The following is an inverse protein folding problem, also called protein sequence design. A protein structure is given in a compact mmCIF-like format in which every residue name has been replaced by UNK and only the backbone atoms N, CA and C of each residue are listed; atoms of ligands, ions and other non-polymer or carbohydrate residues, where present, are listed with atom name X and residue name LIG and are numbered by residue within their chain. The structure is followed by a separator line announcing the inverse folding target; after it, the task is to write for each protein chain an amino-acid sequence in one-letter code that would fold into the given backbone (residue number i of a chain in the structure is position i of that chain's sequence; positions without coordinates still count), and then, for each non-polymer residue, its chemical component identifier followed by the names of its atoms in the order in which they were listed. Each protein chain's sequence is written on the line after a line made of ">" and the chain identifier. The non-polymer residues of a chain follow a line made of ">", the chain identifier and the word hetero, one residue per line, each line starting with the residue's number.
data_IF_029903064650
#
_entry.id   IF_029903064650
#
_cell.length_a   1.000
_cell.length_b   1.000
_cell.length_c   1.000
_cell.angle_alpha   90.00
_cell.angle_beta   90.00
_cell.angle_gamma   90.00
#
_symmetry.space_group_name_H-M   'P 1'
#
loop_
_entity.id
_entity.type
_entity.pdbx_description
1 polymer ?
#
# COMPACT_ATOMS: atom_id res chain seq x y z
N UNK A 1 12.72 -2.07 5.09
CA UNK A 1 10.70 -1.76 5.11
C UNK A 1 9.91 -2.39 5.43
N UNK A 2 9.19 -1.68 6.26
CA UNK A 2 7.65 -2.27 7.13
C UNK A 2 6.49 -1.93 6.01
N UNK A 3 5.23 -2.57 6.68
CA UNK A 3 3.99 -1.53 6.05
C UNK A 3 2.74 -2.25 6.88
N UNK A 4 1.90 -1.34 7.21
CA UNK A 4 0.57 -1.78 7.88
C UNK A 4 -0.38 -1.20 7.02
N UNK A 5 -1.47 -2.32 6.90
CA UNK A 5 -2.78 -2.21 6.07
C UNK A 5 -2.71 -1.09 5.16
N UNK A 6 -2.28 0.69 5.48
CA UNK A 6 -2.50 1.40 4.40
C UNK A 6 -1.03 2.50 4.50
N UNK A 7 0.17 1.75 5.37
CA UNK A 7 0.91 2.58 5.56
C UNK A 7 2.24 2.25 5.37
N UNK A 8 2.80 2.59 4.79
CA UNK A 8 4.50 1.78 4.55
C UNK A 8 5.65 2.22 5.21
N UNK A 9 6.25 1.66 5.83
CA UNK A 9 7.56 2.56 6.47
C UNK A 9 8.93 2.01 6.08
N UNK A 10 9.41 2.89 5.73
CA UNK A 10 11.10 3.26 4.91
C UNK A 10 11.79 3.26 5.94
N UNK A 11 13.03 2.82 5.82
CA UNK A 11 14.58 3.38 6.65
C UNK A 11 15.30 3.75 5.51
N UNK A 12 16.20 4.47 5.12
CA UNK A 12 17.41 4.65 4.15
C UNK A 12 18.32 5.40 5.03
N UNK A 13 19.08 4.25 4.95
CA UNK A 13 20.91 4.51 5.98
C UNK A 13 21.73 4.77 4.23
N UNK A 14 22.30 6.27 5.00
CA UNK A 14 23.24 6.65 3.59
C UNK A 14 24.76 6.42 4.19
N UNK A 15 25.09 5.58 3.63
CA UNK A 15 26.74 5.76 3.88
C UNK A 15 27.53 6.65 3.36
N UNK A 16 28.69 7.17 4.73
CA UNK A 16 29.47 8.17 4.93
C UNK A 16 30.52 7.49 3.85
N UNK A 17 30.99 7.31 2.54
CA UNK A 17 32.19 6.83 2.21
C UNK A 17 32.89 8.12 2.33
N UNK A 18 34.27 7.69 2.98
CA UNK A 18 35.31 8.86 2.78
C UNK A 18 36.01 8.90 1.75
N UNK A 19 35.53 9.14 0.60
CA UNK A 19 36.56 8.86 -0.76
C UNK A 19 36.16 10.71 -1.23
N UNK A 20 37.53 11.49 -1.06
CA UNK A 20 37.84 12.38 -1.75
C UNK A 20 36.91 13.60 -1.36
N UNK A 21 37.52 14.61 -0.66
CA UNK A 21 36.15 16.18 -0.49
C UNK A 21 35.93 16.67 -1.25
N UNK A 22 35.71 16.23 -2.21
CA UNK A 22 34.22 16.92 -3.90
C UNK A 22 33.60 16.36 -4.78
N UNK A 23 33.52 14.95 -3.67
CA UNK A 23 32.38 13.97 -3.99
C UNK A 23 31.48 13.14 -3.02
N UNK A 24 31.23 14.20 -2.18
CA UNK A 24 29.95 13.58 -1.19
C UNK A 24 28.73 14.05 -1.83
N UNK A 25 28.15 13.12 -2.92
CA UNK A 25 26.69 13.37 -2.86
C UNK A 25 25.79 13.68 -1.88
N UNK A 26 25.26 14.47 -1.59
CA UNK A 26 23.96 15.14 -0.87
C UNK A 26 23.39 14.06 -0.25
N UNK A 27 22.67 13.62 0.62
CA UNK A 27 21.69 12.55 0.47
C UNK A 27 20.18 13.16 0.43
N UNK A 28 19.65 11.87 -0.78
CA UNK A 28 18.34 12.60 -1.34
C UNK A 28 17.50 11.13 -1.44
N UNK A 29 15.76 11.60 -2.03
CA UNK A 29 15.12 10.52 -1.93
C UNK A 29 14.19 10.99 -3.05
N UNK A 30 13.88 10.31 -4.21
CA UNK A 30 12.93 10.46 -5.29
C UNK A 30 11.81 9.64 -4.70
N UNK A 31 10.74 10.27 -5.31
CA UNK A 31 9.03 10.11 -5.35
C UNK A 31 8.49 9.75 -6.52
N UNK A 32 8.50 8.92 -7.21
CA UNK A 32 7.72 8.68 -8.76
C UNK A 32 6.47 8.41 -8.51
N UNK A 33 5.52 9.51 -9.00
CA UNK A 33 4.17 9.62 -8.89
C UNK A 33 3.55 8.36 -9.99
N UNK A 34 4.24 9.21 -11.12
CA UNK A 34 3.10 8.34 -12.17
C UNK A 34 4.35 8.15 -13.52
N UNK A 35 4.29 6.56 -14.00
CA UNK A 35 4.81 6.28 -14.92
C UNK A 35 4.65 6.84 -16.19
N UNK A 36 5.42 6.93 -17.51
CA UNK A 36 5.50 7.38 -18.83
C UNK A 36 4.42 7.44 -19.67
N UNK A 37 3.10 6.63 -19.26
CA UNK A 37 2.29 6.69 -20.18
C UNK A 37 1.22 7.21 -18.86
N UNK A 38 1.25 7.22 -17.81
CA UNK A 38 0.04 7.14 -16.75
C UNK A 38 0.05 9.17 -16.46
N UNK A 39 -0.40 9.58 -16.27
CA UNK A 39 -0.76 10.92 -15.33
C UNK A 39 -0.99 10.66 -13.71
N UNK A 40 -0.30 11.70 -13.16
CA UNK A 40 -0.17 12.01 -11.64
C UNK A 40 0.33 13.30 -11.71
N UNK A 41 0.23 13.28 -9.93
CA UNK A 41 0.33 15.07 -9.70
C UNK A 41 1.51 14.82 -8.45
N UNK A 42 2.18 15.82 -8.18
CA UNK A 42 2.90 15.73 -6.61
C UNK A 42 3.27 17.33 -6.40
N UNK A 43 3.14 17.13 -4.98
CA UNK A 43 2.94 18.27 -4.36
C UNK A 43 4.09 17.96 -3.22
N UNK A 44 4.89 19.23 -2.98
CA UNK A 44 6.20 19.29 -1.72
C UNK A 44 5.83 19.77 -0.73
N UNK A 45 5.43 19.80 0.70
CA UNK A 45 5.08 20.57 1.95
C UNK A 45 6.75 20.89 2.72
N UNK A 46 7.02 21.42 2.16
CA UNK A 46 8.39 21.31 3.24
C UNK A 46 8.12 22.06 4.72
N UNK A 47 7.12 22.54 5.12
CA UNK A 47 6.87 22.68 6.71
C UNK A 47 5.95 21.97 7.04
N UNK A 48 5.12 20.61 6.57
CA UNK A 48 5.25 19.48 7.27
C UNK A 48 5.88 18.33 6.81
N UNK A 49 6.96 18.81 5.73
CA UNK A 49 8.09 18.06 5.53
C UNK A 49 7.45 16.47 4.82
N UNK A 50 6.41 16.89 4.46
CA UNK A 50 5.58 15.74 3.02
C UNK A 50 5.91 15.81 1.90
N UNK A 51 5.62 14.95 0.67
CA UNK A 51 5.96 14.68 -0.52
C UNK A 51 4.53 13.93 -0.99
N UNK A 52 3.42 14.53 -1.78
CA UNK A 52 2.14 13.95 -1.48
C UNK A 52 1.46 14.27 -2.89
N UNK A 53 0.97 13.47 -3.44
CA UNK A 53 -0.53 13.51 -4.41
C UNK A 53 -0.94 11.92 -5.11
N UNK A 54 -1.19 12.02 -6.27
CA UNK A 54 -1.42 10.87 -7.19
C UNK A 54 -1.37 10.10 -7.98
N UNK A 55 -1.65 9.15 -8.27
CA UNK A 55 -1.48 8.84 -9.90
C UNK A 55 -2.98 8.05 -10.24
N UNK A 56 -3.06 8.09 -11.63
CA UNK A 56 -3.89 7.44 -12.30
C UNK A 56 -3.91 5.41 -12.85
N UNK A 57 -2.71 5.27 -12.28
CA UNK A 57 -2.37 3.77 -13.19
C UNK A 57 -3.25 2.79 -12.32
N UNK A 58 -3.77 2.02 -13.49
CA UNK A 58 -4.82 0.70 -12.76
C UNK A 58 -4.40 -0.31 -13.92
N UNK A 59 -4.12 -1.34 -12.75
CA UNK A 59 -3.94 -2.57 -13.74
C UNK A 59 -4.94 -3.20 -15.16
N UNK A 60 -6.52 -2.91 -14.61
CA UNK A 60 -7.25 -3.48 -15.57
C UNK A 60 -7.78 -2.53 -16.38
N UNK A 61 -6.82 -1.94 -16.35
CA UNK A 61 -6.95 -0.55 -17.89
C UNK A 61 -7.31 -1.30 -19.30
N UNK A 62 -6.33 -2.46 -19.54
CA UNK A 62 -6.04 -3.17 -20.54
C UNK A 62 -7.50 -4.29 -21.06
N UNK A 63 -7.98 -4.72 -19.46
CA UNK A 63 -8.46 -5.99 -19.31
C UNK A 63 -9.99 -5.35 -18.93
N UNK A 64 -10.36 -4.59 -18.60
CA UNK A 64 -11.76 -4.10 -18.18
C UNK A 64 -12.56 -3.35 -18.93
N UNK A 65 -14.09 -2.88 -18.86
CA UNK A 65 -14.95 -2.45 -19.44
C UNK A 65 -13.75 -0.59 -18.72
N UNK A 66 -14.37 0.44 -19.57
CA UNK A 66 -13.70 1.34 -18.87
C UNK A 66 -14.73 2.45 -18.39
N UNK A 67 -15.06 1.66 -17.11
CA UNK A 67 -15.28 2.02 -16.03
C UNK A 67 -14.36 2.97 -15.30
N UNK A 68 -15.13 3.17 -13.39
CA UNK A 68 -13.72 3.80 -12.56
C UNK A 68 -12.80 5.06 -13.44
N UNK A 69 -13.50 5.96 -13.97
CA UNK A 69 -12.73 7.47 -14.44
C UNK A 69 -12.13 7.84 -13.42
N UNK A 70 -13.13 8.19 -12.28
CA UNK A 70 -12.36 8.70 -11.14
C UNK A 70 -11.32 8.27 -10.15
N UNK A 71 -10.76 6.79 -10.35
CA UNK A 71 -9.73 5.99 -10.04
C UNK A 71 -8.66 6.66 -9.83
N UNK A 72 -7.91 6.83 -8.75
CA UNK A 72 -7.01 7.41 -8.51
C UNK A 72 -6.04 6.33 -7.17
N UNK A 73 -4.69 6.11 -7.31
CA UNK A 73 -4.16 6.24 -6.13
C UNK A 73 -3.17 7.18 -5.51
N UNK A 74 -3.74 7.58 -4.11
CA UNK A 74 -3.24 8.84 -3.73
C UNK A 74 -2.22 8.81 -2.70
N UNK A 75 -1.45 9.21 -2.28
CA UNK A 75 -0.32 9.07 -1.15
C UNK A 75 0.46 10.26 -0.31
N UNK A 76 0.58 9.93 0.27
CA UNK A 76 1.21 11.03 1.30
C UNK A 76 2.58 10.82 2.33
N UNK A 77 3.61 11.13 1.77
CA UNK A 77 5.03 10.63 2.06
C UNK A 77 5.50 11.78 3.01
N UNK A 78 5.57 11.24 4.41
CA UNK A 78 5.82 12.11 5.45
C UNK A 78 7.46 11.71 6.12
N UNK A 79 8.70 12.50 5.51
CA UNK A 79 10.11 12.25 6.08
C UNK A 79 10.79 12.97 7.35
N UNK A 80 11.13 11.62 8.22
CA UNK A 80 11.73 12.32 9.47
C UNK A 80 12.73 13.38 9.81
N UNK A 81 13.50 14.13 8.06
CA UNK A 81 14.14 14.65 8.25
C UNK A 81 13.77 16.17 7.52
N UNK A 82 14.04 17.19 7.68
CA UNK A 82 13.88 18.74 6.81
C UNK A 82 14.96 18.59 5.74
N UNK A 83 14.12 18.97 4.57
CA UNK A 83 14.64 19.42 3.60
C UNK A 83 15.42 20.69 3.30
N UNK A 84 16.64 20.04 2.83
CA UNK A 84 17.75 21.23 2.29
C UNK A 84 17.49 21.32 1.01
N UNK A 85 16.76 21.11 0.23
CA UNK A 85 17.09 21.20 -1.18
C UNK A 85 15.67 20.15 -1.86
N UNK A 86 14.96 21.03 -2.95
CA UNK A 86 13.53 20.13 -2.99
C UNK A 86 13.40 20.64 -4.87
N UNK A 87 12.73 19.68 -5.00
CA UNK A 87 12.10 20.09 -6.71
C UNK A 87 11.24 18.81 -7.26
N UNK A 88 10.55 19.11 -8.30
CA UNK A 88 10.16 18.04 -9.24
C UNK A 88 10.56 17.25 -10.25
N UNK A 89 10.48 16.48 -10.90
CA UNK A 89 10.66 15.82 -12.21
C UNK A 89 9.50 15.57 -12.96
N UNK A 90 10.30 16.21 -14.06
CA UNK A 90 9.39 15.22 -15.68
C UNK A 90 10.30 15.23 -16.97
N UNK A 91 9.92 13.64 -17.41
CA UNK A 91 9.93 13.01 -18.29
C UNK A 91 11.71 12.49 -18.12
N UNK A 92 12.46 12.45 -17.04
CA UNK A 92 13.36 12.35 -16.73
C UNK A 92 14.36 13.54 -16.55
N UNK A 93 13.51 15.18 -16.32
CA UNK A 93 14.44 16.65 -16.30
C UNK A 93 13.92 16.37 -14.67
N UNK A 94 14.76 17.44 -14.09
CA UNK A 94 14.79 17.95 -12.48
C UNK A 94 14.29 19.36 -12.95
N UNK A 95 13.64 20.16 -12.16
CA UNK A 95 12.99 21.32 -12.35
C UNK A 95 12.95 21.76 -9.96
N UNK A 96 14.17 22.35 -10.14
CA UNK A 96 14.62 22.61 -9.02
C UNK A 96 13.83 23.76 -7.88
N UNK A 97 13.39 24.08 -6.89
CA UNK A 97 12.70 25.02 -6.27
C UNK A 97 10.96 25.21 -6.75
N UNK A 98 10.52 24.02 -7.64
CA UNK A 98 9.11 23.56 -8.03
C UNK A 98 8.85 22.70 -6.96
N UNK A 99 7.51 23.27 -6.69
CA UNK A 99 6.64 22.33 -5.37
C UNK A 99 5.38 21.68 -5.80
N UNK A 100 5.19 21.91 -7.11
CA UNK A 100 4.18 21.59 -7.47
C UNK A 100 4.34 21.09 -9.11
N UNK A 101 3.95 19.98 -9.58
CA UNK A 101 3.83 18.84 -10.93
C UNK A 101 2.12 18.19 -10.95
N UNK A 102 2.24 18.58 -12.13
CA UNK A 102 1.25 17.03 -12.64
C UNK A 102 1.54 17.19 -14.12
N UNK A 103 1.00 15.55 -14.57
CA UNK A 103 1.69 15.55 -15.93
C UNK A 103 2.50 14.10 -15.93
N UNK A 104 2.15 13.39 -17.00
CA UNK A 104 2.84 11.75 -17.24
C UNK A 104 4.33 11.97 -16.97
N UNK A 105 4.96 10.71 -15.95
CA UNK A 105 6.39 10.70 -15.79
C UNK A 105 7.00 11.69 -14.99
N UNK A 106 5.72 12.40 -13.65
CA UNK A 106 6.25 12.79 -13.01
C UNK A 106 6.57 12.38 -11.85
N UNK A 107 7.15 13.15 -10.55
CA UNK A 107 7.55 12.72 -9.31
C UNK A 107 8.32 13.59 -8.70
N UNK A 108 8.82 14.01 -7.52
CA UNK A 108 9.14 15.09 -6.69
C UNK A 108 10.64 14.21 -6.37
N UNK A 109 11.78 15.39 -5.89
CA UNK A 109 13.00 15.15 -4.95
C UNK A 109 13.19 15.52 -3.95
N UNK A 110 13.17 15.53 -2.99
CA UNK A 110 13.93 16.29 -1.57
C UNK A 110 15.24 15.83 -1.11
N UNK A 111 16.15 16.47 -0.78
CA UNK A 111 17.44 16.55 -0.24
C UNK A 111 17.97 16.98 0.82
N UNK A 112 18.49 16.11 1.88
CA UNK A 112 18.87 16.22 3.48
C UNK A 112 20.05 16.99 3.48
N UNK A 113 20.27 17.34 4.41
CA UNK A 113 22.12 18.15 5.18
C UNK A 113 23.12 16.83 5.21
N UNK A 114 24.14 17.12 4.43
CA UNK A 114 25.36 16.20 4.69
C UNK A 114 25.35 15.68 5.47
N UNK A 115 25.19 15.77 6.84
CA UNK A 115 25.51 15.17 7.51
C UNK A 115 24.29 14.47 8.04
N UNK A 116 23.42 14.16 7.55
CA UNK A 116 22.35 13.27 7.37
C UNK A 116 22.69 11.97 7.16
N UNK A 117 22.64 11.02 8.00
CA UNK A 117 23.38 9.50 7.56
C UNK A 117 22.13 8.64 7.92
N UNK A 118 20.90 8.93 8.03
CA UNK A 118 19.69 8.31 8.26
C UNK A 118 18.38 9.19 7.70
N UNK A 119 17.27 8.51 7.02
CA UNK A 119 16.24 9.37 7.04
C UNK A 119 15.46 8.12 6.83
N UNK A 120 13.84 8.31 7.99
CA UNK A 120 12.93 7.42 7.66
C UNK A 120 11.99 8.08 6.87
N UNK A 121 10.73 7.36 6.16
CA UNK A 121 10.13 7.93 5.09
C UNK A 121 7.92 6.80 5.60
N UNK A 122 7.57 7.51 5.79
CA UNK A 122 5.97 6.72 6.12
C UNK A 122 5.39 7.19 5.10
N UNK A 123 5.01 6.76 4.55
CA UNK A 123 3.91 6.83 3.63
C UNK A 123 3.12 5.79 3.39
N UNK A 124 1.50 6.78 3.71
CA UNK A 124 -0.02 6.54 3.59
C UNK A 124 -0.66 6.27 2.27
N UNK A 125 -1.25 5.05 1.97
CA UNK A 125 -1.97 5.66 0.75
C UNK A 125 -3.68 5.56 0.60
N UNK A 126 -4.44 6.03 -0.26
CA UNK A 126 -5.72 5.47 -0.47
C UNK A 126 -5.97 5.82 -1.30
N UNK A 127 -7.51 4.89 -1.54
CA UNK A 127 -8.07 4.98 -2.97
C UNK A 127 -8.91 5.96 -2.90
N UNK A 128 -8.98 6.93 -1.80
CA UNK A 128 -10.20 7.81 -1.54
C UNK A 128 -9.91 9.64 -1.88
N UNK A 129 -8.84 9.60 -1.17
CA UNK A 129 -8.27 11.10 -1.31
C UNK A 129 -7.11 10.91 -0.74
N UNK A 130 -6.32 12.35 -0.56
CA UNK A 130 -4.98 12.75 -0.15
C UNK A 130 -5.35 12.91 1.51
N UNK A 131 -6.32 13.33 1.40
CA UNK A 131 -6.57 13.83 2.78
C UNK A 131 -6.74 12.16 3.80
N UNK A 132 -7.49 11.36 3.15
CA UNK A 132 -7.35 10.06 3.79
C UNK A 132 -6.03 9.19 4.05
N UNK A 133 -5.23 9.60 2.93
CA UNK A 133 -4.12 8.90 3.02
C UNK A 133 -3.56 9.18 4.39
N UNK A 134 -3.06 10.51 4.35
CA UNK A 134 -2.98 11.36 5.62
C UNK A 134 -3.53 11.04 6.97
N UNK A 135 -4.82 10.70 6.55
CA UNK A 135 -5.67 10.05 8.09
C UNK A 135 -5.00 8.52 8.39
N UNK A 136 -4.91 7.49 7.22
CA UNK A 136 -4.33 6.48 7.61
C UNK A 136 -3.17 6.76 8.15
N UNK A 137 -1.94 7.26 7.33
CA UNK A 137 -0.61 7.89 8.11
C UNK A 137 -0.44 8.00 9.40
N UNK A 138 -1.41 9.26 9.94
CA UNK A 138 -1.72 9.83 11.02
C UNK A 138 -2.32 8.44 12.49
N UNK A 139 -3.17 7.73 11.53
CA UNK A 139 -3.43 6.48 12.19
C UNK A 139 -2.97 5.16 12.96
N UNK A 140 -2.12 4.76 11.81
CA UNK A 140 -1.37 3.22 11.52
C UNK A 140 0.02 3.72 11.86
N UNK A 141 0.47 4.59 11.24
CA UNK A 141 2.12 5.12 11.64
C UNK A 141 1.89 6.40 12.10
N UNK A 142 1.62 6.81 13.81
CA UNK A 142 1.47 8.07 14.07
C UNK A 142 2.96 8.95 14.58
N UNK A 143 3.18 9.90 14.44
CA UNK A 143 4.82 10.25 14.09
C UNK A 143 5.50 10.79 15.71
N UNK A 144 4.63 9.32 16.44
CA UNK A 144 6.03 9.19 17.59
C UNK A 144 6.28 7.39 17.19
N UNK A 145 5.77 6.75 16.16
CA UNK A 145 6.09 5.11 16.11
C UNK A 145 7.23 5.27 15.32
N UNK A 146 8.02 4.26 15.92
CA UNK A 146 9.26 3.92 15.50
C UNK A 146 9.35 3.23 14.51
N UNK A 147 10.43 3.03 13.46
CA UNK A 147 10.55 1.96 12.44
C UNK A 147 10.26 0.69 13.13
N UNK A 148 11.15 -0.03 14.65
CA UNK A 148 11.13 -0.43 14.98
C UNK A 148 9.27 -1.06 15.50
N UNK A 149 8.60 -0.35 16.20
CA UNK A 149 7.73 -0.56 16.36
C UNK A 149 6.46 -1.16 15.39
N UNK A 150 6.59 -0.79 14.30
CA UNK A 150 5.86 -1.10 13.04
C UNK A 150 6.36 -2.59 12.38
N UNK A 151 8.09 -2.36 12.79
CA UNK A 151 8.36 -4.37 12.43
C UNK A 151 7.57 -4.68 13.11
N UNK A 152 7.60 -4.61 14.57
CA UNK A 152 7.04 -5.54 15.62
C UNK A 152 5.91 -5.91 15.65
N UNK A 153 4.58 -4.62 15.22
CA UNK A 153 3.43 -5.21 15.04
C UNK A 153 3.03 -5.80 13.90
N UNK A 154 3.83 -5.47 12.60
CA UNK A 154 3.85 -6.71 11.75
C UNK A 154 4.08 -7.68 11.90
N UNK A 155 5.09 -8.31 12.14
CA UNK A 155 5.56 -9.89 12.77
C UNK A 155 4.67 -10.01 13.87
N UNK A 156 4.29 -9.42 14.69
CA UNK A 156 2.73 -10.15 15.98
C UNK A 156 1.74 -10.55 14.86
N UNK A 157 1.03 -9.76 13.92
CA UNK A 157 0.05 -9.71 13.34
C UNK A 157 0.14 -10.75 12.54
N UNK A 158 1.25 -11.16 11.95
CA UNK A 158 1.90 -12.63 11.12
C UNK A 158 1.97 -13.84 12.19
N UNK A 159 2.82 -13.49 13.17
CA UNK A 159 2.49 -14.74 13.62
C UNK A 159 1.31 -15.08 14.38
N UNK A 160 0.34 -14.24 14.69
CA UNK A 160 -0.87 -14.52 15.08
C UNK A 160 -1.85 -15.93 13.69
N UNK A 161 -1.61 -14.98 13.00
CA UNK A 161 -2.56 -15.58 11.95
C UNK A 161 -1.49 -17.70 11.46
N UNK A 162 -0.37 -17.49 11.54
CA UNK A 162 0.62 -18.38 10.83
C UNK A 162 0.91 -19.09 11.99
N UNK A 163 0.79 -19.33 13.79
CA UNK A 163 0.70 -19.23 14.50
C UNK A 163 -0.30 -20.28 14.82
N UNK A 164 -1.00 -20.41 14.16
CA UNK A 164 -2.85 -20.85 14.33
C UNK A 164 -2.47 -22.52 14.16
N UNK A 165 -1.11 -22.98 13.38
CA UNK A 165 -0.86 -24.35 13.27
C UNK A 165 0.84 -24.37 13.42
N UNK A 166 1.12 -25.80 14.37
CA UNK A 166 2.74 -25.68 14.66
C UNK A 166 2.43 -27.20 13.89
N UNK A 167 3.76 -27.67 13.45
CA UNK A 167 4.20 -28.82 12.98
C UNK A 167 5.33 -29.36 13.67
N UNK A 168 5.21 -30.52 14.31
CA UNK A 168 5.90 -30.81 14.80
C UNK A 168 6.29 -32.83 14.22
N UNK A 169 7.17 -33.11 14.63
CA UNK A 169 7.86 -34.21 14.11
C UNK A 169 8.83 -34.39 13.19
N UNK A 170 9.13 -33.47 12.23
CA UNK A 170 9.44 -33.19 10.87
C UNK A 170 11.00 -33.39 11.39
N UNK A 171 11.94 -34.28 11.03
CA UNK A 171 13.07 -34.18 10.65
C UNK A 171 14.15 -32.73 10.36
N UNK A 172 14.91 -31.76 10.57
CA UNK A 172 15.23 -30.52 10.13
C UNK A 172 16.25 -31.32 8.38
N UNK A 173 15.30 -30.84 7.53
CA UNK A 173 16.06 -30.83 6.26
C UNK A 173 16.88 -29.85 5.97
N UNK A 174 17.36 -29.59 5.00
CA UNK A 174 18.09 -28.13 3.98
C UNK A 174 16.66 -27.29 3.67
N UNK A 175 16.81 -25.88 4.62
CA UNK A 175 15.98 -25.22 4.26
C UNK A 175 15.25 -24.47 3.34
N UNK A 176 15.54 -25.12 2.32
CA UNK A 176 14.45 -25.03 0.82
C UNK A 176 13.43 -26.20 0.51
N UNK A 177 13.99 -27.23 1.54
CA UNK A 177 13.00 -28.48 0.96
C UNK A 177 12.41 -29.09 2.72
N UNK A 178 12.66 -28.64 3.96
CA UNK A 178 11.83 -28.24 5.03
C UNK A 178 10.35 -28.48 4.75
N UNK A 179 9.74 -28.92 5.20
CA UNK A 179 7.87 -29.20 5.01
C UNK A 179 7.37 -27.60 5.86
N UNK A 180 8.20 -27.52 7.33
CA UNK A 180 7.74 -26.24 7.76
C UNK A 180 7.78 -24.89 7.00
N UNK A 181 8.85 -25.14 6.18
CA UNK A 181 9.25 -23.51 5.17
C UNK A 181 8.23 -23.72 3.60
N UNK A 182 7.53 -24.89 3.57
CA UNK A 182 7.09 -25.06 2.30
C UNK A 182 5.48 -24.60 3.20
N UNK A 183 4.76 -25.22 3.90
CA UNK A 183 3.69 -24.77 4.42
C UNK A 183 3.86 -23.69 4.69
N UNK A 184 4.47 -22.68 6.01
CA UNK A 184 4.04 -21.57 6.37
C UNK A 184 4.64 -20.02 4.80
N UNK A 185 5.32 -20.45 4.44
CA UNK A 185 5.13 -19.78 3.06
C UNK A 185 3.70 -20.12 2.06
N UNK A 186 3.18 -21.12 1.98
CA UNK A 186 1.92 -21.44 1.35
C UNK A 186 1.27 -21.08 2.01
N UNK A 187 0.81 -20.76 3.80
CA UNK A 187 -0.23 -20.27 4.31
C UNK A 187 0.20 -18.84 4.21
N UNK A 188 1.50 -18.00 4.14
CA UNK A 188 1.48 -16.64 3.85
C UNK A 188 1.21 -16.30 2.55
N UNK A 189 1.47 -16.89 1.46
CA UNK A 189 0.36 -16.25 0.22
C UNK A 189 -0.93 -16.37 0.05
N UNK A 190 -1.63 -17.62 0.65
CA UNK A 190 -2.71 -17.96 0.73
C UNK A 190 -3.99 -16.77 1.23
N UNK A 191 -3.01 -16.13 2.56
CA UNK A 191 -3.63 -15.18 3.51
C UNK A 191 -3.11 -13.69 3.23
N UNK A 192 -2.63 -13.04 2.06
CA UNK A 192 -2.62 -12.05 1.09
C UNK A 192 -3.61 -11.47 0.54
N UNK A 193 -4.52 -12.45 -0.01
CA UNK A 193 -5.58 -12.30 -0.52
C UNK A 193 -6.95 -12.94 0.11
N UNK A 194 -8.20 -11.93 -0.35
CA UNK A 194 -8.63 -11.19 -0.88
C UNK A 194 -7.71 -9.88 -0.16
N UNK A 195 -7.83 -8.45 -0.58
CA UNK A 195 -7.22 -7.42 0.10
C UNK A 195 -8.56 -6.62 0.63
N UNK A 196 -8.28 -6.06 2.29
CA UNK A 196 -9.13 -5.11 2.53
C UNK A 196 -8.78 -3.66 2.02
N UNK A 197 -9.75 -3.02 1.32
CA UNK A 197 -9.87 -1.87 0.63
C UNK A 197 -10.29 -1.01 1.25
N UNK A 198 -11.17 -1.11 2.56
CA UNK A 198 -11.79 0.11 3.17
C UNK A 198 -10.33 0.57 4.49
N UNK A 199 -10.42 1.69 4.52
CA UNK A 199 -9.68 2.42 5.18
C UNK A 199 -10.52 3.49 6.52
N UNK A 200 -9.66 3.27 7.23
CA UNK A 200 -10.43 3.60 8.79
C UNK A 200 -10.77 5.21 8.58
N UNK A 201 -11.59 5.55 9.64
CA UNK A 201 -12.35 6.72 9.32
C UNK A 201 -11.85 7.94 11.47
N UNK A 202 -11.66 6.72 11.78
CA UNK A 202 -10.20 7.44 13.08
C UNK A 202 -10.42 5.83 13.46
N UNK A 203 -9.26 6.29 14.91
CA UNK A 203 -9.36 4.76 16.03
C UNK A 203 -10.10 4.21 16.59
N UNK A 204 -10.98 4.71 16.82
CA UNK A 204 -12.40 4.72 17.72
C UNK A 204 -12.67 2.64 16.88
N UNK A 205 -13.12 1.73 17.71
CA UNK A 205 -13.25 0.16 17.56
C UNK A 205 -14.77 0.60 17.38
N UNK A 206 -15.34 -0.04 15.75
CA UNK A 206 -16.85 -0.09 15.50
C UNK A 206 -16.48 1.40 14.67
N UNK A 207 -15.81 2.60 14.46
CA UNK A 207 -15.93 3.28 13.42
C UNK A 207 -16.26 3.17 12.10
N UNK A 208 -16.85 3.98 11.30
CA UNK A 208 -17.45 3.34 9.82
C UNK A 208 -16.18 3.56 9.05
N UNK A 209 -16.07 2.68 8.36
CA UNK A 209 -14.88 2.50 7.26
C UNK A 209 -15.13 3.27 6.01
N UNK A 210 -14.51 3.88 5.10
CA UNK A 210 -14.18 4.58 3.79
C UNK A 210 -13.76 3.61 2.71
N UNK A 211 -14.35 3.53 1.70
CA UNK A 211 -13.58 2.98 0.63
C UNK A 211 -14.20 3.39 -0.96
N UNK A 212 -13.17 3.45 -1.67
CA UNK A 212 -13.82 3.48 -3.08
C UNK A 212 -13.81 2.25 -3.76
N UNK A 213 -15.07 2.35 -4.58
CA UNK A 213 -15.68 1.42 -5.50
C UNK A 213 -15.50 1.72 -7.18
N UNK A 214 -14.81 0.87 -7.73
CA UNK A 214 -14.88 1.28 -9.17
C UNK A 214 -16.27 0.69 -9.91
N UNK A 215 -16.71 0.11 -9.39
CA UNK A 215 -18.05 -0.57 -9.61
C UNK A 215 -19.06 0.68 -9.85
N UNK A 216 -19.44 1.24 -9.00
CA UNK A 216 -20.09 2.82 -8.93
C UNK A 216 -19.50 3.90 -9.23
N UNK A 217 -18.13 3.90 -9.19
CA UNK A 217 -16.64 5.39 -9.60
C UNK A 217 -17.41 6.14 -8.29
N UNK A 218 -17.50 5.66 -7.51
CA UNK A 218 -17.98 6.58 -6.08
C UNK A 218 -17.14 6.43 -4.92
N UNK A 219 -17.38 6.49 -4.14
CA UNK A 219 -16.76 6.51 -2.29
C UNK A 219 -18.02 6.41 -1.79
N UNK A 220 -17.90 5.21 -1.26
CA UNK A 220 -18.95 4.84 0.05
C UNK A 220 -18.07 4.82 1.66
N UNK A 221 -19.24 4.82 2.74
CA UNK A 221 -18.93 4.79 4.20
C UNK A 221 -19.96 3.45 4.66
N UNK A 222 -18.92 2.73 5.47
CA UNK A 222 -19.97 2.00 5.94
C UNK A 222 -18.89 1.02 7.17
N UNK A 223 -19.92 0.18 7.89
CA UNK A 223 -19.45 -0.04 9.38
C UNK A 223 -18.79 -1.67 8.55
N UNK A 224 -18.81 -2.19 8.07
CA UNK A 224 -17.81 -3.36 7.54
C UNK A 224 -16.81 -3.13 6.46
N UNK A 225 -16.48 -4.60 5.96
CA UNK A 225 -14.77 -4.34 5.50
C UNK A 225 -15.07 -4.37 3.91
N UNK A 226 -14.55 -3.93 3.56
CA UNK A 226 -14.68 -4.24 1.47
C UNK A 226 -13.63 -4.77 0.92
N UNK A 227 -14.08 -6.15 0.69
CA UNK A 227 -12.63 -6.78 -0.21
C UNK A 227 -12.50 -6.74 -1.43
N UNK A 228 -11.41 -6.91 -1.96
CA UNK A 228 -11.04 -6.83 -3.17
C UNK A 228 -9.59 -7.97 -3.55
N UNK A 229 -10.07 -7.36 -4.85
CA UNK A 229 -8.42 -8.61 -5.48
C UNK A 229 -9.08 -10.06 -5.35
N UNK A 230 -9.73 -10.41 -6.05
CA UNK A 230 -10.49 -11.69 -5.79
C UNK A 230 -9.47 -12.21 -6.98
N UNK A 231 -9.08 -13.25 -7.55
CA UNK A 231 -9.47 -14.57 -8.59
C UNK A 231 -10.15 -15.62 -8.37
N UNK A 232 -11.30 -15.28 -8.50
CA UNK A 232 -12.63 -16.72 -8.28
C UNK A 232 -12.35 -17.68 -8.77
N UNK A 233 -11.61 -18.01 -9.51
CA UNK A 233 -11.45 -19.30 -10.66
C UNK A 233 -10.43 -19.77 -10.21
N UNK A 234 -9.67 -18.98 -9.44
CA UNK A 234 -8.65 -19.74 -9.18
C UNK A 234 -8.81 -19.91 -7.26
N UNK A 235 -9.09 -19.16 -6.66
CA UNK A 235 -9.41 -19.40 -5.15
C UNK A 235 -10.90 -20.21 -4.53
N UNK A 236 -11.38 -20.47 -5.60
CA UNK A 236 -12.89 -21.14 -5.45
C UNK A 236 -12.96 -22.66 -4.63
N UNK A 237 -11.74 -23.16 -5.18
CA UNK A 237 -11.31 -24.50 -4.86
C UNK A 237 -10.97 -25.10 -3.38
N UNK A 238 -10.04 -24.40 -3.12
CA UNK A 238 -9.48 -25.07 -1.26
C UNK A 238 -9.53 -23.53 -0.91
N UNK A 239 -8.83 -22.15 -1.46
CA UNK A 239 -8.37 -21.30 -0.83
C UNK A 239 -9.72 -20.64 0.18
N UNK A 240 -11.05 -20.51 -0.38
CA UNK A 240 -12.05 -20.18 0.23
C UNK A 240 -12.56 -20.82 1.68
N UNK A 241 -12.44 -22.02 1.88
CA UNK A 241 -12.64 -23.05 2.76
C UNK A 241 -10.90 -22.91 3.79
N UNK A 242 -10.04 -22.96 3.25
CA UNK A 242 -9.04 -22.30 3.87
C UNK A 242 -8.98 -20.85 4.95
N UNK A 243 -9.62 -20.04 4.28
CA UNK A 243 -9.81 -18.98 4.77
C UNK A 243 -10.83 -18.68 6.20
N UNK A 244 -11.86 -19.87 5.83
CA UNK A 244 -12.98 -20.11 6.84
C UNK A 244 -12.27 -20.36 8.38
N UNK A 245 -11.15 -21.12 8.15
CA UNK A 245 -10.46 -21.93 8.47
C UNK A 245 -8.81 -21.23 9.63
N UNK A 246 -8.15 -20.42 8.89
CA UNK A 246 -7.59 -19.27 9.28
C UNK A 246 -7.85 -17.74 9.42
N UNK A 247 -8.72 -17.58 9.08
CA UNK A 247 -9.35 -15.81 9.20
C UNK A 247 -10.99 -15.64 8.81
N UNK A 248 -11.67 -16.64 9.85
CA UNK A 248 -13.10 -16.68 10.15
C UNK A 248 -13.81 -15.54 10.56
N UNK A 249 -13.01 -14.75 10.68
CA UNK A 249 -13.40 -13.41 11.29
C UNK A 249 -13.60 -12.32 10.25
N UNK A 250 -13.24 -12.74 9.04
CA UNK A 250 -12.95 -11.89 7.86
C UNK A 250 -14.22 -12.49 6.89
N UNK A 251 -14.52 -13.72 6.45
CA UNK A 251 -14.81 -14.44 5.63
C UNK A 251 -16.49 -13.38 5.53
N UNK A 252 -17.09 -12.97 6.18
CA UNK A 252 -18.80 -12.50 6.39
C UNK A 252 -18.65 -11.26 5.54
N UNK A 253 -17.58 -10.66 5.98
CA UNK A 253 -17.61 -9.06 5.22
C UNK A 253 -16.77 -9.39 3.50
N UNK A 254 -15.94 -10.26 3.52
CA UNK A 254 -15.39 -10.62 1.86
C UNK A 254 -17.01 -11.34 0.97
N UNK A 255 -17.85 -12.13 2.28
CA UNK A 255 -19.10 -12.45 1.24
C UNK A 255 -19.86 -11.62 0.69
N UNK A 256 -19.90 -10.26 1.76
CA UNK A 256 -20.65 -8.97 1.50
C UNK A 256 -20.25 -8.50 1.03
N UNK A 257 -19.39 -8.50 0.57
CA UNK A 257 -18.36 -7.25 -0.45
C UNK A 257 -18.63 -8.08 -2.10
N UNK A 258 -18.70 -9.15 -2.28
CA UNK A 258 -18.96 -10.05 -3.76
C UNK A 258 -20.37 -9.59 -3.42
N UNK A 259 -21.56 -10.03 -2.31
CA UNK A 259 -22.38 -9.38 -2.23
C UNK A 259 -23.03 -8.19 -3.05
N UNK A 260 -22.20 -6.96 -2.64
CA UNK A 260 -22.30 -5.25 -2.69
C UNK A 260 -22.27 -5.57 -4.27
N UNK A 261 -20.98 -6.16 -4.75
CA UNK A 261 -20.08 -5.76 -6.17
C UNK A 261 -21.36 -6.55 -7.06
N UNK A 262 -22.28 -7.62 -6.47
CA UNK A 262 -23.62 -8.13 -7.54
C UNK A 262 -24.40 -6.79 -7.66
N UNK A 263 -25.04 -6.33 -5.93
CA UNK A 263 -25.86 -5.16 -6.59
C UNK A 263 -25.63 -4.07 -6.91
N UNK A 264 -23.92 -3.81 -7.07
CA UNK A 264 -23.62 -3.00 -8.44
C UNK A 264 -23.52 -3.04 -9.66
N UNK A 265 -23.16 -4.18 -10.12
CA UNK A 265 -23.06 -4.63 -11.25
C UNK A 265 -23.86 -5.39 -11.79
N UNK A 266 -24.75 -6.10 -10.88
CA UNK A 266 -25.55 -7.37 -12.09
C UNK A 266 -25.06 -8.85 -11.70
N UNK A 267 -23.93 -8.90 -11.69
CA UNK A 267 -22.81 -10.13 -11.75
C UNK A 267 -22.41 -10.10 -10.79
N UNK A 268 -21.39 -11.82 -10.00
CA UNK A 268 -20.56 -11.62 -9.36
C UNK A 268 -18.86 -11.61 -10.35
N UNK A 269 -17.94 -11.09 -9.69
CA UNK A 269 -16.89 -11.13 -10.02
C UNK A 269 -16.36 -12.24 -10.43
N UNK A 270 -15.82 -12.66 -11.84
CA UNK A 270 -14.52 -13.58 -11.98
C UNK A 270 -13.30 -13.12 -10.93
N UNK A 271 -13.10 -11.86 -11.12
CA UNK A 271 -12.19 -10.94 -11.21
C UNK A 271 -12.33 -9.73 -10.28
N UNK A 272 -12.13 -9.82 -9.13
CA UNK A 272 -12.56 -8.37 -8.36
C UNK A 272 -11.53 -7.38 -7.76
N UNK A 273 -11.67 -7.20 -9.02
CA UNK A 273 -10.33 -5.83 -8.69
C UNK A 273 -10.98 -4.51 -8.48
N UNK A 274 -10.67 -3.56 -8.78
CA UNK A 274 -11.02 -2.14 -8.84
C UNK A 274 -12.26 -2.28 -9.37
N UNK A 275 -12.24 -2.72 -10.46
CA UNK A 275 -13.37 -3.21 -11.78
C UNK A 275 -13.46 -4.51 -11.63
N UNK A 276 -14.70 -4.83 -11.88
CA UNK A 276 -15.14 -6.15 -12.74
C UNK A 276 -14.23 -6.13 -14.05
N UNK A 277 -13.22 -7.28 -13.95
CA UNK A 277 -12.57 -7.92 -15.01
C UNK A 277 -13.11 -9.54 -15.11
N UNK A 278 -14.12 -9.82 -16.43
CA UNK A 278 -14.15 -10.91 -16.83
C UNK A 278 -13.86 -11.41 -18.34
N UNK A 279 -12.57 -11.56 -17.98
CA UNK A 279 -11.69 -12.23 -18.98
C UNK A 279 -11.06 -13.63 -18.60
N UNK A 280 -11.64 -14.13 -19.90
CA UNK A 280 -11.84 -15.82 -19.93
C UNK A 280 -13.32 -16.42 -19.83
#
# INVERSE_FOLDING_TARGET
>A
MSADAHVGHLRFDFEHTPTNADSKGQPWVFIQASRRNWTGEVHIDQSRREVYGYNTERQDYLLGPDKASSAKGYFVSRFSEPFTELGVANGGSTIKDEVRRHGNFTGAYVKFANSTSRVEVRTGVSYVSVSQARRNLDIQAPDENTFEDTVEKVKSAWLEKLGRVSIKGVNKTDADNDPRTIWYTGLFHALQYPSDFSEPTSNQEGAPRVFYSGYTDSVHTENDSYYQSWSIWDTYRAEHSLLTLFAPERVNSMMRSLLRIFDWSGWLPMWANLVETNIM
#
